data_IF_273300946036
#
_entry.id   IF_273300946036
#
_cell.length_a   1.000
_cell.length_b   1.000
_cell.length_c   1.000
_cell.angle_alpha   90.00
_cell.angle_beta   90.00
_cell.angle_gamma   90.00
#
_symmetry.space_group_name_H-M   'P 1'
#
loop_
_entity.id
_entity.type
_entity.pdbx_description
1 polymer ?
#
# COMPACT_ATOMS: atom_id res chain seq x y z
N UNK A 1 -24.83 3.40 -4.07
CA UNK A 1 -23.98 2.54 -3.30
C UNK A 1 -23.57 3.25 -1.89
N UNK A 2 -23.70 2.16 -0.82
CA UNK A 2 -23.55 2.80 0.60
C UNK A 2 -22.16 3.45 0.81
N UNK A 3 -21.94 4.68 1.33
CA UNK A 3 -20.80 4.94 1.15
C UNK A 3 -19.96 4.36 2.16
N UNK A 4 -19.00 3.32 2.22
CA UNK A 4 -18.15 2.24 3.05
C UNK A 4 -16.88 3.34 2.97
N UNK A 5 -16.75 3.27 4.84
CA UNK A 5 -15.36 4.31 4.31
C UNK A 5 -14.42 3.29 5.41
N UNK A 6 -13.37 2.64 4.79
CA UNK A 6 -12.24 1.01 5.17
C UNK A 6 -10.89 2.25 4.64
N UNK A 7 -9.59 0.89 5.28
CA UNK A 7 -8.75 1.50 5.37
C UNK A 7 -7.80 0.04 5.20
N UNK A 8 -7.01 -0.25 3.78
CA UNK A 8 -6.16 -1.02 3.58
C UNK A 8 -4.74 -1.05 4.42
N UNK A 9 -4.65 -2.34 4.96
CA UNK A 9 -3.02 -2.15 5.68
C UNK A 9 -2.31 -3.49 4.87
N UNK A 10 -1.25 -3.06 4.48
CA UNK A 10 -0.36 -3.84 3.61
C UNK A 10 0.89 -4.15 4.39
N UNK A 11 1.02 -5.26 4.67
CA UNK A 11 2.44 -5.82 5.64
C UNK A 11 3.59 -6.29 4.09
N UNK A 12 4.41 -5.95 4.29
CA UNK A 12 5.40 -6.77 3.46
C UNK A 12 6.77 -6.15 3.96
N UNK A 13 7.60 -7.19 3.35
CA UNK A 13 8.81 -7.86 3.58
C UNK A 13 9.73 -7.82 2.38
N UNK A 14 11.05 -6.85 2.24
CA UNK A 14 11.99 -7.21 1.56
C UNK A 14 11.27 -7.38 -0.50
N UNK A 15 9.92 -6.88 -0.81
CA UNK A 15 9.11 -6.84 -1.27
C UNK A 15 9.21 -5.11 -2.46
N UNK A 16 9.74 -4.47 -2.90
CA UNK A 16 10.08 -3.57 -2.67
C UNK A 16 8.96 -2.92 -4.04
N UNK A 17 9.46 -4.03 -5.32
CA UNK A 17 8.40 -4.09 -6.61
C UNK A 17 6.83 -4.57 -6.57
N UNK A 18 6.75 -5.61 -6.24
CA UNK A 18 5.21 -5.90 -5.44
C UNK A 18 4.97 -5.20 -4.68
N UNK A 19 5.38 -4.06 -3.65
CA UNK A 19 4.42 -2.84 -2.69
C UNK A 19 4.44 -2.25 -3.92
N UNK A 20 5.24 -1.71 -5.00
CA UNK A 20 5.04 -0.55 -5.42
C UNK A 20 3.80 -0.92 -6.69
N UNK A 21 3.53 -2.12 -7.45
CA UNK A 21 2.13 -2.81 -7.82
C UNK A 21 1.27 -2.69 -6.99
N UNK A 22 1.31 -3.03 -6.24
CA UNK A 22 0.38 -3.17 -5.04
C UNK A 22 -0.07 -1.61 -4.91
N UNK A 23 0.51 -0.42 -4.69
CA UNK A 23 0.06 0.63 -4.23
C UNK A 23 -0.29 1.21 -6.01
N UNK A 24 -0.07 0.92 -6.85
CA UNK A 24 0.10 1.56 -7.99
C UNK A 24 -1.82 1.02 -8.44
N UNK A 25 -1.96 -0.21 -7.95
CA UNK A 25 -3.50 -1.27 -8.57
C UNK A 25 -4.55 -0.50 -7.20
N UNK A 26 -3.96 0.22 -6.10
CA UNK A 26 -5.10 0.36 -5.16
C UNK A 26 -5.13 1.71 -5.72
N UNK A 27 -3.94 2.61 -6.17
CA UNK A 27 -4.67 4.30 -6.55
C UNK A 27 -5.70 4.12 -7.89
N UNK A 28 -5.90 2.66 -8.53
CA UNK A 28 -6.41 2.94 -10.06
C UNK A 28 -7.82 2.52 -9.29
N UNK A 29 -8.29 2.18 -8.46
CA UNK A 29 -9.41 1.27 -7.64
C UNK A 29 -10.51 2.23 -7.89
N UNK A 30 -11.98 2.18 -8.83
CA UNK A 30 -13.12 2.88 -8.49
C UNK A 30 -13.98 2.89 -7.57
N UNK A 31 -13.23 2.25 -6.25
CA UNK A 31 -13.79 2.98 -4.83
C UNK A 31 -12.62 3.08 -3.71
N UNK A 32 -11.99 3.87 -3.75
CA UNK A 32 -10.59 4.66 -3.02
C UNK A 32 -10.92 4.12 -1.38
N UNK A 33 -9.93 3.43 -0.88
CA UNK A 33 -10.26 3.21 0.31
C UNK A 33 -10.30 4.71 1.27
N UNK A 34 -10.40 5.05 2.53
CA UNK A 34 -9.90 6.34 3.17
C UNK A 34 -8.61 6.67 3.26
N UNK A 35 -7.78 5.23 3.42
CA UNK A 35 -6.20 5.33 3.72
C UNK A 35 -5.96 3.99 3.35
N UNK A 36 -4.60 4.22 3.33
CA UNK A 36 -3.72 2.98 3.24
C UNK A 36 -2.38 2.55 3.77
N UNK A 37 -2.24 1.59 4.13
CA UNK A 37 -1.32 2.08 5.59
C UNK A 37 -0.24 1.01 5.58
N UNK A 38 1.12 0.84 5.35
CA UNK A 38 2.03 0.30 4.93
C UNK A 38 2.72 -0.21 6.14
N UNK A 39 2.97 -1.20 6.48
CA UNK A 39 3.43 -2.29 7.59
C UNK A 39 4.74 -3.10 7.04
N UNK A 40 6.06 -1.89 6.77
CA UNK A 40 7.33 -2.39 6.56
C UNK A 40 8.19 -3.05 7.70
N UNK A 41 8.10 -4.69 7.39
CA UNK A 41 9.30 -5.69 8.31
C UNK A 41 10.63 -5.75 7.14
N UNK A 42 11.10 -5.01 6.41
CA UNK A 42 11.94 -4.93 5.34
C UNK A 42 13.35 -4.69 6.22
N UNK A 43 14.82 -5.64 5.78
CA UNK A 43 16.04 -5.76 6.29
C UNK A 43 16.57 -4.91 5.72
N UNK A 44 16.31 -3.83 4.99
CA UNK A 44 16.41 -2.75 4.22
C UNK A 44 15.17 -1.67 3.81
N UNK A 45 15.66 -0.43 3.31
CA UNK A 45 15.15 0.64 3.50
C UNK A 45 14.10 0.40 2.15
N UNK A 46 14.38 -0.32 1.26
CA UNK A 46 13.76 -0.18 -0.66
C UNK A 46 12.64 -0.23 -0.48
N UNK A 47 11.93 -0.63 0.53
CA UNK A 47 9.89 -0.78 0.55
C UNK A 47 9.78 0.53 0.93
N UNK A 48 10.13 0.53 2.52
CA UNK A 48 10.26 2.18 2.98
C UNK A 48 10.11 3.36 1.92
N UNK A 49 10.89 3.31 0.71
CA UNK A 49 10.95 4.17 0.04
C UNK A 49 10.28 4.05 -1.09
N UNK A 50 9.33 3.34 -1.60
CA UNK A 50 8.40 3.13 -2.36
C UNK A 50 7.47 3.26 -1.50
N UNK A 51 6.97 3.38 -0.73
CA UNK A 51 5.93 3.68 0.43
C UNK A 51 5.91 4.77 0.57
N UNK A 52 6.75 5.84 0.55
CA UNK A 52 6.77 7.38 0.82
C UNK A 52 6.98 8.51 -0.32
N UNK A 53 6.56 7.15 -1.45
CA UNK A 53 6.31 8.58 -2.57
C UNK A 53 4.93 8.44 -3.42
#
# INVERSE_FOLDING_TARGET
MKDIRFSIVICTRNRPSELEACLDSISLQTYPPYETITVDASDDSRSEAVARN
#
